data_IF_540482229748
#
_entry.id   IF_540482229748
#
_cell.length_a   1.000
_cell.length_b   1.000
_cell.length_c   1.000
_cell.angle_alpha   90.00
_cell.angle_beta   90.00
_cell.angle_gamma   90.00
#
_symmetry.space_group_name_H-M   'P 1'
#
loop_
_entity.id
_entity.type
_entity.pdbx_description
1 polymer ?
#
# COMPACT_ATOMS: atom_id res chain seq x y z
N UNK A 1 -0.93 -19.34 -21.88
CA UNK A 1 0.41 -18.95 -21.42
C UNK A 1 0.63 -19.51 -19.57
N UNK A 2 1.64 -20.47 -19.51
CA UNK A 2 2.05 -21.15 -18.69
C UNK A 2 3.07 -20.73 -17.39
N UNK A 3 2.48 -20.80 -16.56
CA UNK A 3 3.16 -20.15 -15.48
C UNK A 3 4.25 -21.23 -14.72
N UNK A 4 5.25 -21.19 -14.23
CA UNK A 4 6.89 -21.62 -13.88
C UNK A 4 7.26 -21.73 -12.62
N UNK A 5 7.03 -21.72 -11.51
CA UNK A 5 7.73 -21.85 -10.31
C UNK A 5 9.27 -21.82 -10.52
N UNK A 6 10.30 -21.45 -9.96
CA UNK A 6 11.44 -21.40 -10.32
C UNK A 6 12.61 -21.07 -8.94
N UNK A 7 13.24 -21.90 -8.09
CA UNK A 7 14.31 -21.44 -6.87
C UNK A 7 15.11 -20.07 -7.60
N UNK A 8 15.45 -19.60 -6.46
CA UNK A 8 15.66 -18.24 -6.32
C UNK A 8 17.53 -18.44 -7.61
N UNK A 9 18.37 -19.30 -7.94
CA UNK A 9 19.28 -19.37 -8.37
C UNK A 9 19.03 -20.02 -9.90
N UNK A 10 17.99 -19.88 -10.58
CA UNK A 10 17.13 -20.13 -11.77
C UNK A 10 17.54 -19.46 -12.46
N UNK A 11 18.61 -19.05 -13.55
CA UNK A 11 18.86 -18.27 -15.06
C UNK A 11 17.63 -18.74 -16.18
N UNK A 12 16.92 -17.54 -16.32
CA UNK A 12 16.15 -17.72 -17.33
C UNK A 12 16.91 -18.01 -18.43
N UNK A 13 17.03 -19.25 -18.74
CA UNK A 13 17.77 -19.35 -20.31
C UNK A 13 16.89 -19.16 -21.65
N UNK A 14 17.57 -18.35 -22.32
CA UNK A 14 17.24 -18.14 -23.66
C UNK A 14 16.39 -19.57 -24.82
N UNK A 15 15.16 -18.99 -25.04
CA UNK A 15 14.55 -20.39 -26.09
C UNK A 15 13.36 -20.85 -25.66
N UNK A 16 13.05 -20.62 -24.13
CA UNK A 16 11.12 -20.31 -24.17
C UNK A 16 10.53 -19.00 -24.92
N UNK A 17 9.40 -19.42 -25.13
CA UNK A 17 8.60 -18.47 -25.75
C UNK A 17 7.19 -18.81 -24.91
N UNK A 18 6.63 -17.39 -24.92
CA UNK A 18 5.31 -16.86 -24.32
C UNK A 18 4.97 -17.81 -22.51
N UNK A 19 6.33 -17.33 -21.42
CA UNK A 19 5.92 -17.79 -20.41
C UNK A 19 5.79 -17.03 -19.32
N UNK A 20 5.77 -17.45 -18.02
CA UNK A 20 5.41 -16.61 -17.33
C UNK A 20 6.56 -17.41 -15.86
N UNK A 21 7.48 -16.71 -15.20
CA UNK A 21 8.16 -17.58 -14.57
C UNK A 21 8.15 -16.91 -12.67
N UNK A 22 7.57 -17.37 -12.18
CA UNK A 22 7.81 -17.29 -10.58
C UNK A 22 8.60 -17.42 -10.32
N UNK A 23 10.11 -17.08 -9.67
CA UNK A 23 11.23 -16.79 -9.32
C UNK A 23 10.83 -16.15 -7.58
N UNK A 24 11.41 -18.01 -7.13
CA UNK A 24 11.63 -17.65 -5.29
C UNK A 24 12.48 -16.53 -5.03
N UNK A 25 11.78 -15.85 -3.66
CA UNK A 25 12.92 -14.76 -2.80
C UNK A 25 13.12 -15.69 -1.68
N UNK A 26 14.37 -14.92 -1.34
CA UNK A 26 14.97 -15.51 0.43
C UNK A 26 14.50 -14.84 1.30
N UNK A 27 13.72 -13.48 0.56
CA UNK A 27 12.96 -12.82 1.82
C UNK A 27 12.19 -13.53 3.28
N UNK A 28 12.06 -13.60 4.25
CA UNK A 28 11.73 -14.17 4.92
C UNK A 28 10.79 -12.97 6.44
N UNK A 29 9.20 -13.48 5.84
CA UNK A 29 8.55 -12.67 6.97
C UNK A 29 8.99 -12.88 8.60
N UNK A 30 9.42 -12.59 9.66
CA UNK A 30 9.35 -12.79 10.96
C UNK A 30 9.93 -13.95 11.36
N UNK A 31 10.69 -14.29 10.14
CA UNK A 31 11.09 -15.66 10.32
C UNK A 31 10.02 -16.89 10.18
N UNK A 32 8.99 -16.69 9.81
CA UNK A 32 8.30 -17.29 9.48
C UNK A 32 7.09 -18.01 7.81
N UNK A 33 7.56 -16.93 7.21
CA UNK A 33 6.54 -16.93 5.89
C UNK A 33 7.62 -16.73 4.64
N UNK A 34 7.72 -17.16 3.53
CA UNK A 34 8.51 -17.26 2.57
C UNK A 34 7.58 -16.88 1.19
N UNK A 35 6.62 -16.25 1.21
CA UNK A 35 5.63 -15.87 0.29
C UNK A 35 6.29 -14.95 -0.54
N UNK A 36 7.16 -14.76 -1.20
CA UNK A 36 7.63 -13.33 -2.18
C UNK A 36 8.13 -14.57 -3.59
N UNK A 37 7.54 -13.51 -4.08
CA UNK A 37 8.64 -14.12 -6.05
C UNK A 37 8.47 -13.10 -6.76
N UNK A 38 9.75 -13.13 -7.29
CA UNK A 38 9.88 -12.30 -8.71
C UNK A 38 9.08 -12.83 -9.62
N UNK A 39 8.15 -11.49 -10.74
CA UNK A 39 7.83 -12.25 -11.83
C UNK A 39 7.99 -11.43 -12.78
N UNK A 40 8.71 -12.81 -13.98
CA UNK A 40 8.81 -12.64 -15.36
C UNK A 40 8.15 -13.04 -16.32
N UNK A 41 8.01 -12.32 -17.63
CA UNK A 41 7.22 -12.34 -18.30
C UNK A 41 8.77 -12.62 -19.28
N UNK A 42 8.36 -13.55 -20.45
CA UNK A 42 9.42 -13.70 -21.64
C UNK A 42 8.65 -13.95 -22.73
N UNK A 43 8.59 -12.75 -23.40
CA UNK A 43 7.41 -12.81 -24.75
C UNK A 43 7.67 -13.85 -25.92
N UNK A 44 6.96 -13.45 -27.18
CA UNK A 44 7.10 -14.45 -28.41
C UNK A 44 8.32 -13.82 -28.76
N UNK A 45 9.14 -13.01 -28.85
CA UNK A 45 10.36 -12.49 -29.48
C UNK A 45 11.21 -13.13 -28.02
N UNK A 46 11.25 -13.80 -27.31
CA UNK A 46 12.34 -13.61 -26.10
C UNK A 46 12.76 -13.06 -25.26
N UNK A 47 12.59 -12.05 -25.64
CA UNK A 47 12.59 -10.49 -24.66
C UNK A 47 12.55 -10.77 -23.44
N UNK A 48 12.66 -10.58 -22.20
CA UNK A 48 12.60 -10.78 -20.55
C UNK A 48 12.21 -9.63 -20.48
N UNK A 49 10.81 -9.52 -19.31
CA UNK A 49 10.33 -8.14 -18.58
C UNK A 49 10.31 -8.54 -17.34
N UNK A 50 10.56 -7.78 -17.03
CA UNK A 50 10.55 -7.83 -15.10
C UNK A 50 8.89 -7.17 -14.89
N UNK A 51 8.50 -8.13 -14.50
CA UNK A 51 6.99 -7.80 -14.33
C UNK A 51 6.86 -6.61 -12.54
N UNK A 52 7.73 -7.40 -11.78
CA UNK A 52 8.29 -6.88 -10.32
C UNK A 52 7.65 -8.49 -9.20
N UNK A 53 7.02 -7.61 -7.96
CA UNK A 53 7.26 -8.10 -6.79
C UNK A 53 5.84 -8.95 -6.45
N UNK A 54 5.85 -10.13 -6.34
CA UNK A 54 4.00 -10.53 -5.90
C UNK A 54 4.28 -11.38 -4.43
N UNK A 55 3.24 -11.13 -3.79
CA UNK A 55 2.88 -12.73 -2.92
C UNK A 55 2.42 -13.43 -2.47
N UNK A 56 2.63 -14.94 -2.55
CA UNK A 56 1.45 -15.37 -2.61
C UNK A 56 1.30 -16.19 -1.54
N UNK A 57 -0.18 -16.47 -1.17
CA UNK A 57 -0.54 -17.00 0.40
C UNK A 57 -1.28 -18.22 -0.26
N UNK A 58 -1.28 -19.16 1.00
CA UNK A 58 -2.21 -20.47 0.61
C UNK A 58 -3.19 -20.17 1.76
N UNK A 59 -4.64 -20.70 2.08
CA UNK A 59 -5.69 -20.81 2.99
C UNK A 59 -5.58 -22.20 3.71
N UNK A 60 -5.43 -21.90 5.05
CA UNK A 60 -5.12 -22.91 5.85
C UNK A 60 -3.86 -23.75 6.09
N UNK A 61 -3.05 -22.31 6.11
CA UNK A 61 -1.20 -23.07 6.07
C UNK A 61 -1.00 -23.50 7.63
N UNK A 62 -0.50 -24.56 7.56
CA UNK A 62 -0.16 -25.63 8.77
C UNK A 62 0.98 -24.64 9.91
N UNK A 63 1.02 -25.12 11.23
CA UNK A 63 1.92 -24.50 11.56
C UNK A 63 3.32 -24.93 11.39
N UNK A 64 4.58 -24.25 11.32
CA UNK A 64 5.65 -24.44 10.13
C UNK A 64 5.90 -24.55 8.86
N UNK A 65 4.51 -24.38 8.33
CA UNK A 65 4.92 -24.26 7.22
C UNK A 65 5.44 -23.02 6.30
N UNK A 66 6.34 -22.61 6.07
CA UNK A 66 6.80 -21.26 5.29
C UNK A 66 6.64 -20.82 3.74
N UNK A 67 6.16 -21.65 3.12
CA UNK A 67 6.20 -21.70 1.46
C UNK A 67 4.36 -22.09 1.43
N UNK A 68 4.10 -21.14 0.79
CA UNK A 68 2.89 -22.03 0.02
C UNK A 68 3.30 -23.02 -0.72
N UNK A 69 2.39 -24.33 -1.19
CA UNK A 69 2.54 -25.31 -1.79
C UNK A 69 2.11 -24.91 -3.02
N UNK A 70 3.09 -24.32 -3.95
CA UNK A 70 2.56 -24.24 -5.38
C UNK A 70 3.26 -25.19 -6.34
N UNK A 71 1.99 -25.81 -7.23
CA UNK A 71 2.60 -26.71 -8.49
C UNK A 71 3.87 -25.99 -8.95
N UNK A 72 4.28 -26.90 -9.65
CA UNK A 72 5.95 -26.41 -10.43
C UNK A 72 5.82 -25.87 -11.66
N UNK A 73 4.69 -26.06 -12.06
CA UNK A 73 3.96 -25.56 -13.28
C UNK A 73 2.42 -25.17 -13.34
N UNK A 74 1.79 -24.36 -13.75
CA UNK A 74 0.20 -24.11 -13.66
C UNK A 74 -0.04 -22.76 -14.65
N UNK A 75 -1.60 -23.12 -15.59
CA UNK A 75 -1.79 -22.43 -15.70
C UNK A 75 -2.21 -21.76 -15.07
N UNK A 76 -3.27 -21.86 -14.28
CA UNK A 76 -4.26 -21.19 -13.03
C UNK A 76 -4.14 -21.62 -11.61
N UNK A 77 -3.48 -21.00 -10.75
CA UNK A 77 -3.65 -21.34 -9.18
C UNK A 77 -5.21 -22.01 -8.90
N UNK A 78 -5.39 -22.81 -8.64
CA UNK A 78 -6.35 -23.25 -7.21
C UNK A 78 -7.08 -22.47 -6.71
N UNK A 79 -8.19 -22.10 -6.31
CA UNK A 79 -8.84 -21.06 -5.89
C UNK A 79 -8.32 -21.69 -4.32
N UNK A 80 -7.56 -22.31 -3.95
CA UNK A 80 -6.90 -22.35 -2.35
C UNK A 80 -6.05 -21.41 -2.27
N UNK A 81 -5.21 -20.84 -3.05
CA UNK A 81 -4.44 -19.62 -3.16
C UNK A 81 -3.99 -18.63 -3.44
N UNK A 82 -4.01 -17.52 -2.99
CA UNK A 82 -4.84 -15.98 -3.09
C UNK A 82 -3.04 -14.76 -3.64
N UNK A 83 -3.06 -14.18 -4.42
CA UNK A 83 -2.50 -13.01 -4.05
C UNK A 83 -2.13 -11.78 -3.83
N UNK A 84 -0.61 -10.74 -3.99
CA UNK A 84 -0.82 -9.35 -4.31
C UNK A 84 0.54 -8.88 -4.83
N UNK A 85 0.38 -8.04 -5.95
CA UNK A 85 1.40 -7.25 -6.09
C UNK A 85 2.06 -6.50 -4.68
N UNK A 86 3.36 -6.34 -5.01
CA UNK A 86 3.55 -5.84 -3.48
C UNK A 86 3.93 -3.95 -3.98
N UNK A 87 3.95 -3.76 -5.11
CA UNK A 87 3.98 -2.07 -5.35
C UNK A 87 2.98 -2.21 -6.34
N UNK A 88 3.16 -0.49 -6.59
CA UNK A 88 2.43 0.05 -7.95
C UNK A 88 3.09 -0.27 -9.34
N UNK A 89 4.14 -0.15 -9.13
CA UNK A 89 4.63 -0.97 -10.73
C UNK A 89 3.99 -2.20 -11.07
N UNK A 90 4.31 -3.09 -10.10
CA UNK A 90 3.31 -4.18 -10.30
C UNK A 90 2.72 -3.84 -11.67
N UNK A 91 1.67 -3.49 -10.92
CA UNK A 91 0.25 -3.23 -11.94
C UNK A 91 0.37 -2.42 -13.39
N UNK A 92 1.03 -1.49 -13.04
CA UNK A 92 1.57 -0.29 -13.93
C UNK A 92 2.19 -1.12 -14.86
N UNK A 93 3.48 -2.40 -14.77
CA UNK A 93 3.85 -2.96 -16.09
C UNK A 93 2.81 -4.06 -16.54
N UNK A 94 1.70 -4.42 -15.99
CA UNK A 94 0.86 -5.47 -16.34
C UNK A 94 0.24 -4.44 -17.37
N UNK A 95 -0.20 -3.16 -16.68
CA UNK A 95 -1.22 -2.25 -18.09
C UNK A 95 -0.14 -2.35 -19.26
N UNK A 96 0.80 -1.96 -19.13
CA UNK A 96 1.95 -1.07 -20.15
C UNK A 96 2.09 -2.30 -21.49
N UNK A 97 1.99 -3.64 -20.64
CA UNK A 97 1.94 -5.05 -21.34
C UNK A 97 0.55 -5.21 -22.53
N UNK A 98 -0.62 -4.92 -21.64
CA UNK A 98 -1.77 -4.82 -22.53
C UNK A 98 -2.81 -5.57 -21.20
N UNK A 99 -3.93 -5.00 -21.53
CA UNK A 99 -5.47 -5.33 -20.87
C UNK A 99 -6.05 -7.15 -20.94
N UNK A 100 -5.76 -7.65 -21.65
CA UNK A 100 -5.74 -9.21 -21.96
C UNK A 100 -4.88 -9.69 -21.03
N UNK A 101 -3.44 -9.66 -21.28
CA UNK A 101 -2.57 -10.12 -20.24
C UNK A 101 -2.61 -9.58 -18.59
N UNK A 102 -2.99 -8.50 -18.41
CA UNK A 102 -3.07 -8.25 -17.08
C UNK A 102 -4.45 -8.94 -16.62
N UNK A 103 -5.48 -9.08 -17.15
CA UNK A 103 -6.47 -9.94 -16.89
C UNK A 103 -6.46 -11.13 -16.45
N UNK A 104 -5.62 -11.81 -17.80
CA UNK A 104 -5.25 -13.31 -17.45
C UNK A 104 -4.29 -14.03 -16.41
N UNK A 105 -2.97 -12.67 -16.13
CA UNK A 105 -2.19 -13.14 -14.80
C UNK A 105 -2.68 -13.01 -13.32
N UNK A 106 -3.10 -11.62 -13.52
CA UNK A 106 -3.94 -11.44 -12.14
C UNK A 106 -5.32 -12.69 -12.07
N UNK A 107 -5.91 -12.62 -12.80
CA UNK A 107 -7.03 -14.35 -12.66
C UNK A 107 -6.22 -15.41 -12.45
N UNK A 108 -4.86 -15.70 -12.98
CA UNK A 108 -4.37 -16.91 -12.80
C UNK A 108 -3.62 -17.19 -11.35
N UNK A 109 -2.87 -15.83 -10.78
CA UNK A 109 -2.95 -15.77 -9.69
C UNK A 109 -3.48 -15.26 -8.39
N UNK A 110 -4.77 -15.10 -8.93
CA UNK A 110 -6.08 -15.06 -7.58
C UNK A 110 -5.96 -13.74 -7.30
N UNK A 111 -5.38 -12.65 -7.88
CA UNK A 111 -4.93 -11.52 -7.10
C UNK A 111 -6.49 -10.92 -6.22
N UNK A 112 -6.16 -10.38 -4.87
CA UNK A 112 -6.93 -9.95 -4.35
C UNK A 112 -7.52 -8.58 -4.79
N UNK A 113 -6.72 -7.85 -5.09
CA UNK A 113 -6.76 -6.33 -5.87
C UNK A 113 -7.77 -6.51 -7.11
N UNK A 114 -7.88 -7.54 -7.78
CA UNK A 114 -8.62 -7.85 -8.63
C UNK A 114 -10.00 -8.60 -8.57
N UNK A 115 -9.74 -9.03 -7.36
CA UNK A 115 -11.14 -10.51 -6.83
C UNK A 115 -11.12 -10.12 -5.48
N UNK A 116 -12.30 -9.02 -5.21
CA UNK A 116 -12.62 -8.81 -3.58
C UNK A 116 -13.30 -9.46 -3.56
N UNK A 117 -13.60 -10.93 -3.76
CA UNK A 117 -14.56 -12.02 -3.04
C UNK A 117 -13.56 -12.86 -1.88
N UNK A 118 -11.83 -12.93 -3.09
CA UNK A 118 -10.46 -13.86 -2.59
C UNK A 118 -10.26 -12.92 -1.31
N UNK A 119 -10.24 -11.41 -1.76
CA UNK A 119 -9.69 -10.97 0.09
C UNK A 119 -10.56 -10.98 0.92
N UNK A 120 -11.90 -10.87 0.92
CA UNK A 120 -13.03 -10.39 2.40
C UNK A 120 -12.61 -12.35 2.62
N UNK A 121 -12.04 -13.29 1.99
CA UNK A 121 -11.82 -14.78 2.56
C UNK A 121 -10.85 -14.93 3.07
N UNK A 122 -9.77 -14.33 2.36
CA UNK A 122 -8.09 -14.92 2.79
C UNK A 122 -8.15 -13.71 4.13
N UNK A 123 -8.54 -12.63 4.19
CA UNK A 123 -8.46 -11.21 5.66
C UNK A 123 -7.90 -11.73 6.58
N UNK A 124 -8.41 -12.54 7.12
CA UNK A 124 -8.54 -13.61 8.32
C UNK A 124 -7.41 -14.70 8.79
N UNK A 125 -6.83 -14.88 7.09
CA UNK A 125 -5.46 -15.79 7.30
C UNK A 125 -4.34 -15.30 8.38
N UNK A 126 -3.46 -15.93 8.67
CA UNK A 126 -2.66 -15.60 9.00
C UNK A 126 -1.57 -15.27 8.86
N UNK A 127 -1.05 -15.93 7.28
CA UNK A 127 -0.13 -15.64 6.55
C UNK A 127 -0.79 -14.39 5.65
N UNK A 128 -1.89 -14.05 5.54
CA UNK A 128 -2.22 -12.72 5.08
C UNK A 128 -1.78 -11.56 5.86
N UNK A 129 -1.93 -11.30 6.99
CA UNK A 129 -1.87 -10.29 8.10
C UNK A 129 -0.42 -10.26 8.29
N UNK A 130 0.73 -11.55 8.50
CA UNK A 130 2.31 -11.28 8.84
C UNK A 130 2.99 -11.10 7.51
N UNK A 131 2.75 -11.79 6.10
CA UNK A 131 3.12 -11.78 5.34
C UNK A 131 2.92 -11.05 4.13
N UNK A 132 1.48 -11.08 4.03
CA UNK A 132 1.03 -10.52 2.33
C UNK A 132 0.70 -9.55 2.54
N UNK A 133 0.56 -9.05 3.51
CA UNK A 133 0.33 -7.36 3.70
C UNK A 133 0.83 -6.74 4.54
N UNK A 134 2.45 -7.74 4.98
CA UNK A 134 3.32 -6.51 5.26
C UNK A 134 3.32 -5.10 5.14
N UNK A 135 3.70 -5.10 3.93
CA UNK A 135 4.36 -3.95 3.58
C UNK A 135 2.86 -3.00 2.21
N UNK A 136 1.89 -3.67 2.09
CA UNK A 136 0.73 -3.44 2.00
C UNK A 136 -0.60 -3.10 2.97
N UNK A 137 -1.30 -2.31 2.41
CA UNK A 137 -2.53 -1.93 3.48
C UNK A 137 -3.72 -2.21 2.82
N UNK A 138 -4.68 -2.24 3.55
CA UNK A 138 -5.91 -2.71 3.17
C UNK A 138 -6.52 -1.58 1.83
N UNK A 139 -6.31 -0.35 2.46
CA UNK A 139 -6.66 1.07 1.57
C UNK A 139 -6.00 0.91 0.16
N UNK A 140 -4.83 0.42 0.13
CA UNK A 140 -4.24 0.71 -1.20
C UNK A 140 -4.88 -0.64 -1.96
N UNK A 141 -5.05 -1.84 -1.31
CA UNK A 141 -5.66 -3.21 -2.27
C UNK A 141 -6.97 -2.63 -2.45
N UNK A 142 -8.15 -2.04 -1.91
CA UNK A 142 -9.20 -1.87 -1.96
C UNK A 142 -9.33 -0.72 -3.18
N UNK A 143 -8.28 0.41 -3.15
CA UNK A 143 -8.17 1.38 -3.54
C UNK A 143 -7.45 1.89 -5.07
N UNK A 144 -6.21 1.79 -4.67
CA UNK A 144 -5.14 2.15 -5.80
C UNK A 144 -4.62 0.78 -6.27
N UNK A 145 -4.39 -0.42 -5.95
CA UNK A 145 -4.72 -1.49 -6.91
C UNK A 145 -5.45 -1.77 -7.48
N UNK A 146 -6.61 -1.98 -6.89
CA UNK A 146 -7.63 -2.22 -7.56
C UNK A 146 -8.06 -1.56 -8.65
N UNK A 147 -8.05 -0.43 -8.94
CA UNK A 147 -7.79 0.37 -10.13
C UNK A 147 -7.49 -0.07 -11.06
N UNK A 148 -6.12 0.19 -10.47
CA UNK A 148 -4.71 -0.56 -11.46
C UNK A 148 -4.62 -1.79 -12.10
N UNK A 149 -5.29 -2.42 -11.40
CA UNK A 149 -5.96 -3.99 -11.54
C UNK A 149 -6.72 -4.21 -12.68
N UNK A 150 -7.85 -2.97 -12.62
CA UNK A 150 -8.79 -3.24 -13.65
C UNK A 150 -8.56 -2.31 -14.91
N UNK A 151 -7.33 -2.29 -14.97
CA UNK A 151 -7.02 -0.92 -15.89
C UNK A 151 -7.10 0.38 -15.78
N UNK A 152 -7.65 0.76 -14.70
CA UNK A 152 -7.74 2.06 -14.35
C UNK A 152 -6.62 2.62 -13.89
N UNK A 153 -5.24 2.89 -14.46
CA UNK A 153 -4.24 4.13 -14.38
C UNK A 153 -4.59 5.76 -14.23
N UNK A 154 -5.42 5.86 -14.25
CA UNK A 154 -5.39 7.37 -13.60
C UNK A 154 -5.17 7.09 -12.49
N UNK A 155 -4.38 9.00 -11.75
CA UNK A 155 -4.17 9.11 -10.73
C UNK A 155 -5.26 9.50 -9.57
N UNK A 156 -5.34 9.52 -8.76
CA UNK A 156 -6.42 9.49 -7.80
C UNK A 156 -6.82 10.74 -7.30
N UNK A 157 -8.55 10.94 -7.83
CA UNK A 157 -9.12 12.26 -7.31
C UNK A 157 -9.00 11.86 -5.91
N UNK A 158 -8.92 13.19 -4.90
CA UNK A 158 -9.50 12.96 -3.38
C UNK A 158 -9.57 14.38 -2.89
N UNK A 159 -10.37 14.52 -1.86
CA UNK A 159 -10.52 15.31 -1.24
C UNK A 159 -11.12 14.87 0.36
N UNK A 160 -10.56 16.19 1.04
CA UNK A 160 -10.94 16.43 2.46
C UNK A 160 -10.52 17.36 3.05
N UNK A 161 -11.37 17.34 4.24
CA UNK A 161 -11.14 18.69 5.53
C UNK A 161 -10.92 18.36 6.56
N UNK A 162 -9.94 19.29 6.61
CA UNK A 162 -9.39 19.24 8.83
C UNK A 162 -10.18 20.17 8.99
N UNK A 163 -10.72 19.96 10.64
CA UNK A 163 -11.31 21.39 11.28
C UNK A 163 -10.64 20.82 12.42
N UNK A 164 -9.94 22.08 13.05
CA UNK A 164 -9.17 22.50 13.76
C UNK A 164 -10.00 22.74 15.04
N UNK A 165 -8.91 22.19 16.20
CA UNK A 165 -10.17 22.24 17.47
C UNK A 165 -10.23 23.94 17.98
N UNK A 166 -11.76 23.84 18.76
CA UNK A 166 -12.29 25.26 18.75
C UNK A 166 -11.41 25.67 19.62
N UNK A 167 -10.87 26.99 19.71
CA UNK A 167 -9.84 27.51 20.88
C UNK A 167 -10.68 27.82 22.06
N UNK A 168 -10.78 27.66 23.07
CA UNK A 168 -11.71 28.07 24.71
C UNK A 168 -11.91 29.66 24.64
N UNK A 169 -12.76 29.94 24.55
CA UNK A 169 -12.89 31.48 24.79
C UNK A 169 -12.84 32.36 23.66
N UNK A 170 -12.77 31.68 22.08
CA UNK A 170 -12.85 32.24 21.07
C UNK A 170 -14.49 32.10 20.95
N UNK A 171 -14.88 33.32 20.16
CA UNK A 171 -16.24 33.21 19.48
C UNK A 171 -15.89 32.98 17.96
N UNK A 172 -14.67 32.85 17.95
CA UNK A 172 -14.37 32.44 16.30
C UNK A 172 -14.88 30.87 15.91
N UNK A 173 -15.26 30.87 14.56
CA UNK A 173 -15.07 29.82 14.11
C UNK A 173 -14.07 28.81 13.68
N UNK A 174 -14.04 27.42 14.61
CA UNK A 174 -12.67 27.22 13.89
C UNK A 174 -12.30 27.09 12.47
N UNK A 175 -10.97 26.68 12.47
CA UNK A 175 -10.18 27.07 10.96
C UNK A 175 -10.35 25.85 10.64
N UNK A 176 -11.19 25.93 8.68
CA UNK A 176 -11.15 24.37 8.10
C UNK A 176 -10.07 24.66 7.30
N UNK A 177 -8.97 23.63 7.02
CA UNK A 177 -8.16 23.33 5.89
C UNK A 177 -8.55 21.99 4.89
N UNK A 178 -9.19 22.55 3.81
CA UNK A 178 -9.66 22.25 2.98
C UNK A 178 -8.44 21.82 1.47
N UNK A 179 -8.36 20.55 1.37
CA UNK A 179 -7.59 19.27 0.27
C UNK A 179 -8.43 18.97 -0.43
N UNK A 180 -8.20 19.18 -1.57
CA UNK A 180 -8.27 18.70 -3.20
C UNK A 180 -7.25 18.75 -4.39
N UNK A 181 -7.10 17.24 -4.30
CA UNK A 181 -6.37 17.10 -5.26
C UNK A 181 -6.67 16.41 -6.97
N UNK A 182 -6.62 17.16 -7.67
CA UNK A 182 -6.91 17.18 -8.99
C UNK A 182 -5.90 16.34 -9.96
N UNK A 183 -5.83 15.32 -10.17
CA UNK A 183 -4.98 14.63 -11.17
C UNK A 183 -4.54 14.98 -12.70
N UNK A 184 -3.58 14.90 -13.15
CA UNK A 184 -3.08 15.97 -14.05
C UNK A 184 -3.27 17.15 -14.12
N UNK A 185 -3.41 18.02 -13.24
CA UNK A 185 -3.92 19.26 -13.06
C UNK A 185 -2.39 20.28 -13.40
N UNK A 186 -2.59 21.17 -14.22
CA UNK A 186 -0.97 22.09 -14.18
C UNK A 186 -1.61 23.40 -13.44
N UNK A 187 -0.85 23.83 -12.97
CA UNK A 187 -0.24 23.62 -11.80
C UNK A 187 -0.63 21.87 -10.48
N UNK A 188 0.21 21.09 -10.19
CA UNK A 188 -0.09 20.20 -9.57
C UNK A 188 -0.84 20.46 -8.31
N UNK A 189 -1.94 19.76 -8.08
CA UNK A 189 -2.66 20.21 -6.57
C UNK A 189 -2.18 19.30 -5.61
N UNK A 190 -1.66 18.39 -5.60
CA UNK A 190 -0.72 17.69 -4.92
C UNK A 190 -0.21 18.25 -4.02
N UNK A 191 0.53 19.52 -4.20
CA UNK A 191 1.54 20.13 -2.83
C UNK A 191 0.53 20.79 -2.33
N UNK A 192 0.80 21.48 -0.76
CA UNK A 192 0.25 22.43 0.20
C UNK A 192 1.19 23.01 1.22
N UNK A 193 1.28 24.39 0.72
CA UNK A 193 2.40 25.26 1.32
C UNK A 193 1.40 26.14 2.25
N UNK A 194 2.16 25.61 4.00
CA UNK A 194 1.68 26.54 5.49
C UNK A 194 2.36 27.56 5.13
N UNK A 195 2.30 28.86 5.23
CA UNK A 195 3.11 29.81 5.78
C UNK A 195 2.41 30.79 7.03
N UNK A 196 3.19 31.21 7.35
CA UNK A 196 3.41 32.55 8.25
C UNK A 196 4.08 32.89 9.64
N UNK A 197 4.06 33.65 10.34
CA UNK A 197 4.85 34.05 11.40
C UNK A 197 5.59 33.34 12.07
N UNK A 198 6.99 32.94 12.68
CA UNK A 198 7.27 32.54 13.96
C UNK A 198 6.49 32.56 15.23
N UNK A 199 5.88 31.46 15.42
CA UNK A 199 5.74 31.04 16.88
C UNK A 199 3.50 30.99 16.87
N UNK A 200 3.23 31.31 15.55
CA UNK A 200 2.06 31.39 14.83
C UNK A 200 1.16 30.06 15.08
N UNK A 201 1.75 28.89 15.44
CA UNK A 201 1.20 27.83 15.81
C UNK A 201 1.17 26.93 14.75
N UNK A 202 1.95 26.88 13.48
CA UNK A 202 1.78 25.97 12.26
C UNK A 202 2.06 24.85 12.68
N UNK A 203 3.28 24.25 13.38
CA UNK A 203 4.00 23.34 13.95
C UNK A 203 3.01 22.72 15.21
N UNK A 204 2.31 23.53 15.68
CA UNK A 204 1.07 22.85 16.96
C UNK A 204 -0.46 22.60 15.83
N UNK A 205 -0.78 23.16 14.43
CA UNK A 205 -1.53 22.88 13.45
C UNK A 205 -1.17 21.39 13.16
N UNK A 206 -0.04 21.23 12.37
CA UNK A 206 0.45 20.02 11.78
C UNK A 206 0.30 18.90 12.96
N UNK A 207 0.61 19.12 13.94
CA UNK A 207 0.98 17.81 14.84
C UNK A 207 -0.59 17.68 15.19
N UNK A 208 -1.60 18.69 15.66
CA UNK A 208 -3.25 18.19 15.54
C UNK A 208 -3.47 17.24 14.79
N UNK A 209 -3.14 17.52 13.49
CA UNK A 209 -3.50 16.66 12.39
C UNK A 209 -3.00 15.71 12.28
N UNK A 210 -1.82 15.44 12.06
CA UNK A 210 -1.31 14.01 12.77
C UNK A 210 -2.07 13.00 13.96
N UNK A 211 -2.63 13.62 15.45
CA UNK A 211 -2.70 13.19 16.09
C UNK A 211 -3.90 12.94 15.70
N UNK A 212 -5.06 13.73 15.12
CA UNK A 212 -6.12 13.15 15.10
C UNK A 212 -6.29 11.87 14.06
N UNK A 213 -5.58 11.46 13.06
CA UNK A 213 -5.13 10.37 12.29
C UNK A 213 -4.87 9.07 13.27
N UNK A 214 -3.76 9.44 13.65
CA UNK A 214 -3.08 8.28 14.72
C UNK A 214 -3.40 7.90 15.71
N UNK A 215 -4.41 8.49 16.93
CA UNK A 215 -4.79 8.24 17.90
C UNK A 215 -6.45 8.24 17.71
N UNK A 216 -6.66 7.18 18.30
CA UNK A 216 -8.21 6.80 18.31
C UNK A 216 -9.02 7.23 19.23
N UNK A 217 -8.37 7.48 20.42
CA UNK A 217 -8.38 8.31 21.93
C UNK A 217 -8.94 10.21 21.93
N UNK A 218 -8.06 10.20 20.98
CA UNK A 218 -7.94 11.50 21.13
C UNK A 218 -8.70 12.59 20.68
N UNK A 219 -9.57 12.64 21.29
CA UNK A 219 -11.21 14.08 21.42
C UNK A 219 -11.09 15.11 20.14
N UNK A 220 -12.09 15.29 19.32
CA UNK A 220 -12.01 16.20 18.43
C UNK A 220 -12.23 17.47 18.93
N UNK A 221 -12.41 17.66 20.06
CA UNK A 221 -12.72 19.12 20.81
C UNK A 221 -11.24 19.33 20.71
N UNK A 222 -10.00 18.63 21.22
CA UNK A 222 -8.72 18.90 21.17
C UNK A 222 -7.75 18.72 19.94
N UNK A 223 -7.83 17.94 19.31
CA UNK A 223 -7.12 17.86 18.22
C UNK A 223 -7.75 18.21 16.74
N UNK A 224 -9.12 18.44 16.76
CA UNK A 224 -9.39 18.53 15.74
C UNK A 224 -10.08 17.22 14.75
N UNK A 225 -10.62 17.03 13.64
CA UNK A 225 -10.82 15.95 12.56
C UNK A 225 -11.10 15.93 11.70
N UNK A 226 -10.66 15.09 10.50
CA UNK A 226 -11.20 15.10 9.38
C UNK A 226 -12.38 14.55 8.96
N UNK A 227 -12.32 14.97 7.93
CA UNK A 227 -14.45 14.97 7.39
C UNK A 227 -13.75 14.66 5.71
N UNK A 228 -13.98 13.35 5.11
CA UNK A 228 -14.25 12.65 3.95
C UNK A 228 -15.50 13.66 2.91
N UNK A 229 -14.92 14.47 1.89
CA UNK A 229 -16.18 14.68 1.12
C UNK A 229 -16.37 13.97 0.25
N UNK A 230 -15.76 12.48 -0.20
CA UNK A 230 -16.27 11.56 -0.84
C UNK A 230 -16.59 10.65 0.59
N UNK A 231 -18.16 9.59 0.31
CA UNK A 231 -18.17 8.38 1.07
C UNK A 231 -17.40 7.75 1.96
N UNK A 232 -15.29 8.03 1.67
CA UNK A 232 -15.26 7.24 2.67
C UNK A 232 -15.09 7.06 4.32
N UNK A 233 -15.00 6.26 5.01
CA UNK A 233 -14.77 6.30 6.11
C UNK A 233 -13.51 6.86 6.84
N UNK A 234 -12.88 7.59 7.88
CA UNK A 234 -12.18 7.97 8.01
C UNK A 234 -10.78 7.65 8.11
N UNK A 235 -10.94 6.51 8.28
CA UNK A 235 -9.84 4.79 8.19
C UNK A 235 -9.27 4.75 6.80
N UNK A 236 -10.22 5.14 5.68
CA UNK A 236 -10.26 4.63 4.45
C UNK A 236 -9.26 6.30 3.63
N UNK A 237 -8.93 7.39 4.69
CA UNK A 237 -8.92 8.50 3.80
C UNK A 237 -7.47 8.49 3.49
N UNK A 238 -6.59 7.55 4.42
CA UNK A 238 -5.01 7.72 4.68
C UNK A 238 -4.45 6.46 4.68
N UNK A 239 -3.83 5.75 3.61
CA UNK A 239 -3.76 4.47 3.49
C UNK A 239 -2.51 4.32 4.50
N UNK A 240 -1.41 5.28 4.38
CA UNK A 240 0.20 5.76 5.56
C UNK A 240 0.41 7.46 5.58
N UNK A 241 0.85 7.55 7.03
CA UNK A 241 1.14 8.90 6.93
C UNK A 241 2.92 8.98 6.83
N UNK A 242 3.85 9.69 6.59
CA UNK A 242 4.59 10.11 6.64
C UNK A 242 5.35 11.54 7.65
N UNK A 243 5.37 11.49 8.36
CA UNK A 243 6.21 12.85 8.90
C UNK A 243 7.62 13.36 8.75
N UNK A 244 8.32 14.29 8.19
CA UNK A 244 9.77 14.44 8.43
C UNK A 244 10.15 15.75 9.05
N UNK A 245 10.56 15.72 9.99
CA UNK A 245 11.06 17.25 10.23
C UNK A 245 12.52 17.43 10.71
N UNK A 246 13.19 18.50 10.14
CA UNK A 246 15.06 18.56 10.56
C UNK A 246 14.44 19.86 11.39
N UNK A 247 13.74 20.37 12.03
CA UNK A 247 13.89 21.25 13.00
C UNK A 247 14.34 19.86 14.65
N UNK A 248 15.36 20.40 15.41
CA UNK A 248 15.23 19.53 16.94
C UNK A 248 14.56 20.00 17.73
N UNK A 249 13.66 20.81 17.51
CA UNK A 249 12.59 21.29 18.35
C UNK A 249 11.37 20.94 18.12
N UNK A 250 10.90 20.08 17.43
CA UNK A 250 10.19 18.96 16.75
C UNK A 250 9.69 17.61 17.86
N UNK A 251 9.10 17.96 18.94
CA UNK A 251 9.00 16.61 19.21
C UNK A 251 7.69 15.64 19.25
N UNK A 252 7.64 15.29 18.27
CA UNK A 252 7.18 14.15 17.80
C UNK A 252 7.60 13.06 18.07
N UNK A 253 7.25 11.95 19.07
CA UNK A 253 7.64 10.55 19.21
C UNK A 253 6.87 9.85 18.14
N UNK A 254 8.03 9.01 17.93
CA UNK A 254 7.08 7.97 16.75
C UNK A 254 6.41 7.11 17.22
N UNK A 255 5.35 7.33 17.20
CA UNK A 255 3.98 6.31 17.30
C UNK A 255 4.42 4.72 17.16
N UNK A 256 4.00 3.74 17.67
CA UNK A 256 4.30 2.22 17.60
C UNK A 256 3.77 2.17 15.99
N UNK A 257 4.26 1.28 15.36
CA UNK A 257 3.74 0.79 14.13
C UNK A 257 2.92 -0.20 14.70
N UNK A 258 1.52 0.20 13.57
CA UNK A 258 0.36 -1.48 13.73
C UNK A 258 1.06 -2.16 12.89
N UNK A 259 0.92 -3.61 13.76
CA UNK A 259 1.00 -4.56 13.25
C UNK A 259 0.27 -5.70 12.24
N UNK A 260 -1.61 -5.07 12.46
CA UNK A 260 -2.18 -5.65 11.61
C UNK A 260 -2.86 -4.82 10.54
N UNK A 261 -2.32 -4.71 9.69
CA UNK A 261 -2.74 -3.87 8.10
C UNK A 261 -4.19 -4.33 7.58
N UNK A 262 -4.64 -5.58 8.01
CA UNK A 262 -5.70 -6.41 7.11
C UNK A 262 -6.79 -6.15 7.26
N UNK A 263 -6.91 -5.51 8.90
CA UNK A 263 -8.40 -5.88 8.92
C UNK A 263 -9.13 -4.08 9.12
N UNK A 264 -8.42 -3.29 8.07
CA UNK A 264 -8.57 -1.79 8.18
C UNK A 264 -8.27 -0.97 9.27
N UNK A 265 -6.87 -0.61 8.84
CA UNK A 265 -6.70 0.49 10.12
C UNK A 265 -5.27 1.04 9.74
N UNK A 266 -5.00 2.15 9.61
CA UNK A 266 -4.15 3.18 9.44
C UNK A 266 -2.48 2.54 9.51
N UNK A 267 -2.07 1.98 8.83
CA UNK A 267 -0.45 1.62 9.13
C UNK A 267 0.28 3.07 9.08
N UNK A 268 1.06 3.60 10.26
CA UNK A 268 1.72 4.39 10.57
C UNK A 268 2.83 4.30 10.35
N UNK A 269 4.04 4.99 9.27
CA UNK A 269 5.70 4.75 9.73
C UNK A 269 6.12 6.29 9.89
N UNK A 270 6.22 6.68 11.65
CA UNK A 270 6.91 7.49 11.56
C UNK A 270 8.34 8.01 11.33
N UNK A 271 9.17 7.96 10.01
CA UNK A 271 10.45 7.90 10.06
C UNK A 271 11.09 9.35 10.81
N UNK A 272 11.70 9.37 11.69
CA UNK A 272 12.98 10.44 11.79
C UNK A 272 14.08 10.49 11.52
N UNK A 273 14.84 11.23 10.22
CA UNK A 273 15.74 11.98 9.76
C UNK A 273 16.72 12.75 10.42
N UNK A 274 17.18 12.37 11.55
CA UNK A 274 17.77 13.02 12.21
C UNK A 274 18.94 13.59 11.47
N UNK A 275 19.53 14.83 11.28
CA UNK A 275 20.36 15.47 10.21
C UNK A 275 21.49 15.93 11.40
N UNK A 276 22.87 15.42 11.66
CA UNK A 276 23.57 15.77 12.35
C UNK A 276 24.42 16.97 11.68
N UNK A 277 23.94 18.28 11.69
CA UNK A 277 24.89 19.20 11.15
C UNK A 277 26.49 18.88 12.65
N UNK A 278 27.06 18.77 11.86
CA UNK A 278 28.76 18.86 12.56
C UNK A 278 28.94 20.14 11.97
N UNK A 279 28.80 21.17 12.88
CA UNK A 279 29.58 22.23 13.19
C UNK A 279 31.08 21.80 13.46
#
# INVERSE_FOLDING_TARGET
>A
MLFEVKPVSFNIASGYHDRIYLIEDQWNDWWEYRTMYTVYYIDMDGDRQNIGSVKIGQFDMVAKQDRPHLPETFDKLPGTFFSIGQDVSYYETLNEIGDDFRQHVLTALNDIALLPGMYENARHERVMRQSIMRDVSSVSVKGQYRRLANGDARLTKYSFIYTAPKIKGSLKKPIDLTFEVIPESNPPTNIHILIGRNGVGKTHLLNNMINSLINQDASPSKVGFFTSTSNLSKNDLFANVVFVSFSAFDAAEPLPERRNKAEGGDSIRLCRIKTYSKT
#
